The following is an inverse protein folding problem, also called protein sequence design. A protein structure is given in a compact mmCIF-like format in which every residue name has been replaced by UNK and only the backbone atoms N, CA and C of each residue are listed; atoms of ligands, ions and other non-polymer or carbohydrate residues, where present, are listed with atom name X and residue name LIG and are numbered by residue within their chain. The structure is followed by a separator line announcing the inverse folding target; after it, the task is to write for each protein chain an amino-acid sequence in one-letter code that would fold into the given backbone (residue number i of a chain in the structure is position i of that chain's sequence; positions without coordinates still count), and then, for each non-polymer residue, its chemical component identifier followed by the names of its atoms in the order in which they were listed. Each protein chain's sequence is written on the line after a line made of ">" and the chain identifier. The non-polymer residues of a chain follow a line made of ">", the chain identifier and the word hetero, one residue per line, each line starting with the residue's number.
data_IF_767342726120
#
_entry.id   IF_767342726120
#
_cell.length_a   1.000
_cell.length_b   1.000
_cell.length_c   1.000
_cell.angle_alpha   90.00
_cell.angle_beta   90.00
_cell.angle_gamma   90.00
#
_symmetry.space_group_name_H-M   'P 1'
#
loop_
_entity.id
_entity.type
_entity.pdbx_description
1 polymer ?
#
# COMPACT_ATOMS: atom_id res chain seq x y z
N UNK A 1 13.82 7.32 38.66
CA UNK A 1 14.96 7.26 38.22
C UNK A 1 15.22 8.47 37.92
N UNK A 2 15.93 9.67 37.97
CA UNK A 2 15.84 11.23 37.24
C UNK A 2 16.20 10.64 35.88
N UNK A 3 15.53 11.46 34.90
CA UNK A 3 16.11 11.35 33.51
C UNK A 3 17.34 11.82 33.59
N UNK A 4 18.09 11.65 33.38
CA UNK A 4 20.12 11.95 32.73
C UNK A 4 19.54 12.79 31.29
N UNK A 5 18.91 13.75 31.25
CA UNK A 5 18.47 14.43 30.13
C UNK A 5 20.19 14.85 29.05
N UNK A 6 20.90 14.91 29.63
CA UNK A 6 22.14 15.22 29.22
C UNK A 6 23.01 13.71 28.34
N UNK A 7 22.60 12.96 28.84
CA UNK A 7 22.75 11.19 28.38
C UNK A 7 21.87 11.20 27.46
N UNK A 8 20.33 11.52 27.60
CA UNK A 8 19.56 11.23 26.03
C UNK A 8 20.21 12.39 25.11
N UNK A 9 20.34 13.61 25.06
CA UNK A 9 21.09 14.79 24.26
C UNK A 9 22.15 13.83 23.34
N UNK A 10 23.03 13.42 24.34
CA UNK A 10 24.32 12.96 23.99
C UNK A 10 24.18 11.76 22.63
N UNK A 11 23.28 11.12 23.30
CA UNK A 11 22.94 9.88 22.20
C UNK A 11 22.01 10.02 21.36
N UNK A 12 21.30 11.17 21.08
CA UNK A 12 20.88 11.73 19.99
C UNK A 12 21.00 12.14 19.13
N UNK A 13 22.58 13.07 19.69
CA UNK A 13 23.30 13.54 18.78
C UNK A 13 24.51 12.78 17.94
N UNK A 14 24.63 12.02 18.78
CA UNK A 14 25.39 10.15 18.07
C UNK A 14 24.72 9.75 16.92
N UNK A 15 22.85 9.63 17.18
CA UNK A 15 22.03 9.07 16.23
C UNK A 15 21.90 9.55 15.14
N UNK A 16 21.95 11.42 15.24
CA UNK A 16 21.88 12.08 14.10
C UNK A 16 23.18 11.70 13.05
N UNK A 17 24.77 12.38 14.06
CA UNK A 17 25.68 11.79 13.18
C UNK A 17 25.36 10.51 12.18
N UNK A 18 25.47 9.17 13.10
CA UNK A 18 25.00 7.65 12.40
C UNK A 18 23.67 7.89 10.99
N UNK A 19 23.11 8.78 11.37
CA UNK A 19 22.05 9.02 10.27
C UNK A 19 22.47 9.54 9.06
N UNK A 20 23.41 10.90 8.87
CA UNK A 20 24.21 11.53 8.39
C UNK A 20 25.04 10.65 7.49
N UNK A 21 25.93 10.07 8.15
CA UNK A 21 27.36 9.24 7.32
C UNK A 21 26.50 8.20 7.02
N UNK A 22 25.62 7.26 7.01
CA UNK A 22 24.77 6.22 6.41
C UNK A 22 24.36 6.79 5.41
N UNK A 23 23.33 7.72 5.40
CA UNK A 23 22.33 8.20 4.63
C UNK A 23 22.55 9.49 3.25
N UNK A 24 23.07 10.34 3.82
CA UNK A 24 23.06 11.76 3.70
C UNK A 24 24.95 12.04 3.30
N UNK A 25 25.37 11.81 4.13
CA UNK A 25 26.93 11.87 3.24
C UNK A 25 27.44 11.40 1.81
N UNK A 26 28.48 12.06 1.15
CA UNK A 26 28.40 11.49 -0.25
C UNK A 26 29.02 9.85 0.20
N UNK A 27 29.86 9.73 0.92
CA UNK A 27 30.76 8.65 0.78
C UNK A 27 28.91 7.38 1.43
N UNK A 28 28.34 7.88 2.12
CA UNK A 28 27.12 6.72 2.34
C UNK A 28 25.53 6.97 1.28
N UNK A 29 25.61 7.66 0.35
CA UNK A 29 24.97 7.69 -1.04
C UNK A 29 25.91 6.50 -1.91
N UNK A 30 26.89 6.84 -1.92
CA UNK A 30 27.77 6.40 -2.98
C UNK A 30 27.63 4.48 -2.38
N UNK A 31 27.58 4.19 -0.71
CA UNK A 31 27.73 3.07 -0.44
C UNK A 31 26.25 2.18 -0.88
N UNK A 32 25.36 3.02 -0.60
CA UNK A 32 23.85 2.77 -0.74
C UNK A 32 23.73 1.94 -2.64
N UNK A 33 24.03 3.10 -3.20
CA UNK A 33 24.03 2.77 -4.42
C UNK A 33 24.98 1.67 -4.96
N UNK A 34 26.15 1.29 -4.50
CA UNK A 34 26.67 0.35 -5.02
C UNK A 34 25.99 -0.96 -4.32
N UNK A 35 25.24 -0.75 -3.06
CA UNK A 35 24.19 -2.06 -2.60
C UNK A 35 23.31 -2.33 -3.31
N UNK A 36 22.48 -1.31 -3.92
CA UNK A 36 21.38 -1.41 -4.64
C UNK A 36 21.91 -2.00 -6.02
N UNK A 37 23.46 -1.74 -7.08
CA UNK A 37 23.56 -2.55 -7.72
C UNK A 37 23.54 -4.15 -7.09
N UNK A 38 24.39 -3.94 -6.08
CA UNK A 38 24.23 -5.61 -6.15
C UNK A 38 22.77 -6.38 -5.75
N UNK A 39 22.20 -5.58 -5.34
CA UNK A 39 20.85 -6.30 -4.77
C UNK A 39 19.58 -6.21 -6.17
N UNK A 40 20.08 -5.77 -7.31
CA UNK A 40 19.63 -4.71 -8.58
C UNK A 40 18.54 -6.31 -9.06
N UNK A 41 19.23 -7.67 -9.12
CA UNK A 41 18.57 -8.78 -9.69
C UNK A 41 17.73 -8.99 -8.89
N UNK A 42 17.78 -9.08 -7.77
CA UNK A 42 16.58 -9.41 -6.93
C UNK A 42 15.23 -8.84 -6.92
N UNK A 43 15.27 -7.50 -7.15
CA UNK A 43 14.41 -6.57 -7.12
C UNK A 43 13.46 -7.14 -7.86
N UNK A 44 13.43 -7.36 -9.39
CA UNK A 44 12.68 -7.42 -10.41
C UNK A 44 11.62 -9.15 -9.77
N UNK A 45 12.64 -9.79 -8.97
CA UNK A 45 11.26 -10.68 -8.77
C UNK A 45 10.69 -10.35 -7.86
N UNK A 46 11.22 -9.83 -6.44
CA UNK A 46 10.47 -9.09 -5.72
C UNK A 46 9.01 -8.20 -6.19
N UNK A 47 9.07 -7.31 -6.95
CA UNK A 47 8.07 -6.45 -7.67
C UNK A 47 7.29 -7.07 -8.71
N UNK A 48 7.55 -8.50 -9.28
CA UNK A 48 6.88 -9.21 -9.92
C UNK A 48 5.69 -10.20 -9.14
N UNK A 49 6.38 -10.56 -7.71
CA UNK A 49 5.68 -11.30 -7.15
C UNK A 49 4.82 -10.73 -6.13
N UNK A 50 4.43 -9.13 -6.16
CA UNK A 50 3.90 -8.49 -5.67
C UNK A 50 2.93 -7.37 -5.70
N UNK A 51 3.62 -6.75 -6.98
CA UNK A 51 2.83 -5.89 -7.43
C UNK A 51 1.40 -6.43 -7.93
N UNK A 52 1.21 -7.08 -9.22
CA UNK A 52 0.40 -7.64 -10.07
C UNK A 52 -0.76 -8.09 -8.76
N UNK A 53 -0.73 -8.87 -7.71
CA UNK A 53 -1.40 -9.35 -6.78
C UNK A 53 -2.27 -8.20 -6.52
N UNK A 54 -2.09 -6.78 -6.04
CA UNK A 54 -2.62 -5.50 -5.69
C UNK A 54 -3.51 -4.90 -6.78
N UNK A 55 -2.65 -5.07 -7.99
CA UNK A 55 -3.14 -4.14 -9.35
C UNK A 55 -4.25 -4.65 -9.55
N UNK A 56 -4.25 -6.03 -9.89
CA UNK A 56 -5.64 -6.77 -10.35
C UNK A 56 -6.62 -7.29 -9.40
N UNK A 57 -6.13 -6.95 -7.90
CA UNK A 57 -7.10 -7.19 -6.74
C UNK A 57 -8.08 -5.77 -7.18
N UNK A 58 -7.01 -4.70 -7.24
CA UNK A 58 -7.91 -3.17 -7.61
C UNK A 58 -8.16 -3.09 -8.63
N UNK A 59 -8.44 -3.78 -9.36
CA UNK A 59 -8.94 -4.02 -10.34
C UNK A 59 -10.57 -4.45 -10.81
N UNK A 60 -10.24 -6.03 -9.77
CA UNK A 60 -11.23 -6.31 -9.48
C UNK A 60 -12.23 -6.03 -8.61
N UNK A 61 -11.51 -5.29 -7.48
CA UNK A 61 -12.24 -4.21 -6.37
C UNK A 61 -12.95 -3.25 -7.68
N UNK A 62 -12.68 -3.15 -8.34
CA UNK A 62 -13.48 -1.78 -9.36
C UNK A 62 -14.25 -2.11 -9.87
N UNK A 63 -14.47 -3.30 -10.45
CA UNK A 63 -15.70 -4.33 -10.47
C UNK A 63 -16.86 -4.14 -9.42
N UNK A 64 -16.15 -4.89 -8.69
CA UNK A 64 -17.53 -5.23 -7.65
C UNK A 64 -18.14 -4.19 -7.01
N UNK A 65 -17.18 -3.26 -6.91
CA UNK A 65 -17.66 -2.25 -5.80
C UNK A 65 -17.58 -0.67 -6.33
N UNK A 66 -17.56 -0.54 -7.70
CA UNK A 66 -17.95 0.40 -8.80
C UNK A 66 -17.14 1.71 -8.35
N UNK A 67 -15.89 1.61 -8.21
CA UNK A 67 -14.66 2.28 -7.71
C UNK A 67 -13.68 2.47 -8.54
N UNK A 68 -13.49 3.69 -9.65
CA UNK A 68 -12.64 4.10 -10.54
C UNK A 68 -10.95 3.31 -10.52
N UNK A 69 -10.79 2.64 -11.24
CA UNK A 69 -9.24 2.34 -10.78
C UNK A 69 -8.28 2.96 -10.39
N UNK A 70 -8.18 4.05 -10.89
CA UNK A 70 -7.28 5.51 -10.40
C UNK A 70 -7.71 5.55 -9.17
N UNK A 71 -8.71 5.42 -8.63
CA UNK A 71 -9.08 6.06 -7.37
C UNK A 71 -8.05 5.14 -5.97
N UNK A 72 -7.92 4.05 -6.44
CA UNK A 72 -6.88 3.03 -5.58
C UNK A 72 -5.80 3.47 -5.61
N UNK A 73 -4.87 3.24 -4.48
CA UNK A 73 -3.84 4.20 -3.90
C UNK A 73 -2.60 3.17 -4.85
N UNK A 74 -2.69 2.16 -4.76
CA UNK A 74 -1.82 0.93 -5.33
C UNK A 74 -1.56 1.53 -7.07
N UNK A 75 -2.53 1.41 -7.83
CA UNK A 75 -3.02 1.98 -9.08
C UNK A 75 -2.33 3.14 -9.20
N UNK A 76 -2.43 3.84 -8.15
CA UNK A 76 -1.96 5.69 -8.40
C UNK A 76 -0.74 6.05 -7.69
N UNK A 77 0.10 5.14 -7.69
CA UNK A 77 1.74 5.44 -7.11
C UNK A 77 2.68 4.76 -7.51
N UNK A 78 2.84 5.85 -8.53
CA UNK A 78 4.00 5.72 -9.72
C UNK A 78 4.37 7.22 -9.85
N UNK A 79 5.59 6.98 -9.84
CA UNK A 79 6.69 8.28 -10.18
C UNK A 79 7.41 8.27 -11.40
N UNK A 80 8.23 9.34 -11.28
CA UNK A 80 9.03 9.51 -12.71
C UNK A 80 10.49 10.69 -12.03
N UNK A 81 11.58 9.27 -11.62
CA UNK A 81 12.65 10.51 -11.26
C UNK A 81 13.01 11.46 -12.36
N UNK A 82 13.24 12.22 -12.51
CA UNK A 82 14.05 13.28 -13.04
C UNK A 82 14.92 14.26 -12.94
N UNK A 83 15.73 14.04 -13.64
CA UNK A 83 17.34 15.25 -13.31
C UNK A 83 16.74 16.44 -12.79
N UNK A 84 17.74 17.29 -11.80
CA UNK A 84 16.99 18.42 -11.23
C UNK A 84 17.75 19.45 -12.45
N UNK A 85 17.41 20.36 -11.92
CA UNK A 85 18.69 21.64 -12.55
C UNK A 85 19.33 22.36 -11.84
N UNK A 86 20.21 23.23 -12.13
CA UNK A 86 21.71 23.15 -11.64
C UNK A 86 21.31 24.42 -10.12
N UNK A 87 19.81 25.06 -10.42
CA UNK A 87 19.33 25.47 -8.84
C UNK A 87 18.89 24.49 -8.19
N UNK A 88 18.09 23.51 -8.12
CA UNK A 88 17.43 22.95 -7.46
C UNK A 88 18.76 21.98 -6.90
N UNK A 89 19.61 21.77 -7.73
CA UNK A 89 20.81 20.49 -7.25
C UNK A 89 21.56 21.43 -6.30
N UNK A 90 22.12 22.64 -6.20
CA UNK A 90 22.41 23.74 -5.61
C UNK A 90 21.82 23.17 -3.57
N UNK A 91 20.59 23.79 -4.19
CA UNK A 91 19.67 23.48 -3.03
C UNK A 91 19.75 22.27 -2.35
N UNK A 92 20.14 21.05 -3.17
CA UNK A 92 20.64 19.74 -2.21
C UNK A 92 19.20 18.86 -3.25
N UNK A 93 18.34 19.33 -4.33
CA UNK A 93 17.85 18.60 -4.60
C UNK A 93 18.62 17.51 -5.42
N UNK A 94 18.35 16.12 -5.20
CA UNK A 94 19.23 15.03 -6.15
C UNK A 94 18.56 14.94 -7.21
N UNK A 95 17.24 14.26 -7.02
CA UNK A 95 16.93 13.90 -8.35
C UNK A 95 14.86 15.13 -7.61
N UNK A 96 14.39 15.20 -9.10
CA UNK A 96 13.03 15.57 -8.93
C UNK A 96 12.02 14.41 -9.18
N UNK A 97 11.25 14.74 -8.21
CA UNK A 97 10.08 13.31 -8.29
C UNK A 97 9.12 13.97 -8.96
N UNK A 98 8.47 13.33 -9.97
CA UNK A 98 7.23 14.18 -10.40
C UNK A 98 6.52 12.74 -10.29
N UNK A 99 4.63 13.25 -10.25
CA UNK A 99 4.31 12.11 -9.86
C UNK A 99 3.39 12.08 -11.51
N UNK A 100 3.50 10.58 -11.34
CA UNK A 100 2.67 10.58 -12.91
C UNK A 100 1.15 10.23 -13.01
N UNK A 101 0.32 10.74 -13.82
CA UNK A 101 -1.16 10.52 -13.91
C UNK A 101 -1.17 9.23 -14.02
N UNK A 102 -1.99 7.65 -14.08
CA UNK A 102 -1.83 6.86 -15.36
C UNK A 102 -2.93 6.80 -15.66
N UNK A 103 -3.97 7.76 -15.50
CA UNK A 103 -5.13 8.03 -16.17
C UNK A 103 -5.05 8.61 -17.27
N UNK A 104 -3.72 9.24 -17.76
CA UNK A 104 -3.15 10.02 -18.77
C UNK A 104 -3.10 9.12 -19.75
N UNK A 105 -2.30 7.88 -19.28
CA UNK A 105 -1.88 7.24 -20.25
C UNK A 105 -2.74 6.10 -20.70
N UNK A 106 -3.90 5.41 -19.67
CA UNK A 106 -4.90 4.28 -19.98
C UNK A 106 -6.34 5.60 -19.40
N UNK A 107 -6.95 6.18 -20.21
CA UNK A 107 -7.95 7.06 -20.08
C UNK A 107 -9.12 5.92 -19.32
N UNK A 108 -9.25 4.69 -19.81
CA UNK A 108 -10.25 3.95 -19.22
C UNK A 108 -9.91 4.10 -17.54
N UNK A 109 -9.05 4.12 -16.81
CA UNK A 109 -8.22 4.02 -15.08
C UNK A 109 -9.54 5.24 -14.85
N UNK A 110 -10.50 5.98 -15.67
CA UNK A 110 -10.68 7.36 -14.70
C UNK A 110 -12.74 6.91 -14.40
N UNK A 111 -13.03 6.22 -14.78
CA UNK A 111 -14.20 5.22 -15.41
C UNK A 111 -14.39 3.82 -15.06
N UNK A 112 -15.27 3.39 -14.37
CA UNK A 112 -15.52 2.05 -14.58
C UNK A 112 -16.42 1.37 -15.93
N UNK A 113 -17.20 2.56 -16.45
CA UNK A 113 -17.62 2.26 -17.50
C UNK A 113 -16.77 2.16 -19.06
N UNK A 114 -16.25 3.24 -19.06
CA UNK A 114 -14.78 3.32 -20.04
C UNK A 114 -13.52 1.75 -19.72
N UNK A 115 -13.46 1.71 -18.87
CA UNK A 115 -12.93 0.36 -18.02
C UNK A 115 -13.48 -1.05 -18.67
N UNK A 116 -14.69 -0.98 -18.66
CA UNK A 116 -15.53 -2.09 -19.48
C UNK A 116 -15.07 -2.27 -20.59
N UNK A 117 -15.83 -1.32 -21.41
CA UNK A 117 -15.27 -0.69 -22.63
C UNK A 117 -13.93 -1.43 -23.46
N UNK A 118 -12.99 -0.78 -22.92
CA UNK A 118 -11.24 -1.00 -23.21
C UNK A 118 -11.37 -2.23 -23.10
N UNK A 119 -11.42 -2.99 -21.63
CA UNK A 119 -10.98 -4.26 -21.32
C UNK A 119 -11.85 -5.71 -21.28
N UNK A 120 -13.13 -5.76 -21.63
CA UNK A 120 -13.92 -6.34 -21.30
C UNK A 120 -14.61 -6.86 -22.75
N UNK A 121 -14.48 -8.08 -23.63
CA UNK A 121 -15.44 -8.45 -24.48
C UNK A 121 -16.93 -7.85 -25.06
N UNK A 122 -17.17 -7.63 -25.64
CA UNK A 122 -18.25 -7.04 -26.34
C UNK A 122 -19.38 -7.82 -25.80
N UNK A 123 -19.35 -9.13 -25.86
CA UNK A 123 -20.65 -10.01 -25.65
C UNK A 123 -20.92 -9.83 -23.80
N UNK A 124 -20.18 -9.55 -23.34
CA UNK A 124 -20.17 -9.57 -21.76
C UNK A 124 -20.58 -7.82 -21.13
N UNK A 125 -20.32 -7.20 -22.21
CA UNK A 125 -20.06 -5.56 -21.58
C UNK A 125 -21.54 -5.30 -20.64
N UNK A 126 -22.77 -5.93 -21.43
CA UNK A 126 -24.24 -5.36 -21.17
C UNK A 126 -24.67 -6.03 -20.00
N UNK A 127 -23.80 -7.16 -19.81
CA UNK A 127 -24.34 -8.25 -18.52
C UNK A 127 -23.62 -7.20 -17.22
N UNK A 128 -22.53 -7.33 -17.69
CA UNK A 128 -21.29 -6.74 -16.45
C UNK A 128 -22.24 -5.05 -16.02
N UNK A 129 -22.37 -4.75 -17.31
CA UNK A 129 -23.07 -2.87 -16.52
C UNK A 129 -23.82 -2.77 -16.15
N UNK A 130 -25.08 -4.10 -16.79
CA UNK A 130 -26.51 -3.82 -16.21
C UNK A 130 -26.82 -4.23 -14.48
N UNK A 131 -25.50 -5.81 -14.11
CA UNK A 131 -25.84 -6.04 -12.90
C UNK A 131 -24.90 -6.00 -11.84
N UNK A 132 -23.88 -5.35 -12.56
CA UNK A 132 -22.90 -4.52 -11.37
C UNK A 132 -23.70 -3.25 -10.52
N UNK A 133 -23.13 -3.35 -9.00
CA UNK A 133 -23.51 -2.77 -8.01
C UNK A 133 -23.14 -1.08 -8.61
N UNK A 134 -24.66 0.12 -8.33
CA UNK A 134 -24.14 1.64 -8.72
C UNK A 134 -24.19 2.13 -7.57
N UNK A 135 -23.58 3.04 -6.93
CA UNK A 135 -23.70 3.92 -6.05
C UNK A 135 -25.04 4.84 -6.03
N UNK A 136 -25.36 4.91 -4.48
CA UNK A 136 -26.92 5.67 -4.47
C UNK A 136 -26.41 6.67 -4.66
N UNK A 137 -27.23 7.59 -5.54
CA UNK A 137 -27.15 8.72 -5.42
C UNK A 137 -28.76 9.37 -5.25
N UNK A 138 -28.98 10.12 -4.30
CA UNK A 138 -30.18 10.85 -3.66
C UNK A 138 -31.42 11.17 -4.93
N UNK A 139 -32.45 10.65 -4.67
CA UNK A 139 -33.27 11.21 -6.11
C UNK A 139 -33.12 10.87 -7.48
N UNK A 140 -32.10 10.20 -7.28
CA UNK A 140 -31.91 9.13 -8.88
C UNK A 140 -32.01 7.94 -8.89
N UNK A 141 -31.25 7.19 -7.77
CA UNK A 141 -31.05 5.70 -7.40
C UNK A 141 -32.43 4.86 -6.93
N UNK A 142 -32.73 3.84 -7.64
CA UNK A 142 -33.98 3.19 -7.07
C UNK A 142 -33.65 2.79 -5.93
N UNK A 143 -34.19 2.51 -4.85
CA UNK A 143 -34.17 1.80 -3.21
C UNK A 143 -33.79 0.17 -3.43
N UNK A 144 -32.77 -0.45 -3.09
CA UNK A 144 -32.61 -1.78 -3.04
C UNK A 144 -31.63 -2.37 -4.36
N UNK A 145 -31.36 -1.25 -5.49
CA UNK A 145 -30.59 -1.33 -6.71
C UNK A 145 -29.47 -0.50 -6.38
N UNK A 146 -28.78 0.21 -5.27
CA UNK A 146 -27.87 0.80 -4.83
C UNK A 146 -27.11 0.77 -3.40
N UNK A 147 -25.92 1.19 -3.44
CA UNK A 147 -25.25 0.82 -2.36
C UNK A 147 -25.12 2.36 -1.51
N UNK A 148 -24.53 2.55 0.00
CA UNK A 148 -23.88 3.31 0.41
C UNK A 148 -22.60 3.20 1.01
N UNK A 149 -21.50 4.09 0.57
CA UNK A 149 -20.54 4.12 0.71
C UNK A 149 -19.77 5.05 2.06
N UNK A 150 -19.76 4.47 3.31
CA UNK A 150 -19.04 5.59 4.32
C UNK A 150 -17.52 5.67 3.94
N UNK A 151 -17.53 6.91 4.22
CA UNK A 151 -15.72 7.27 3.69
C UNK A 151 -14.92 6.52 3.78
N UNK A 152 -14.96 6.39 5.28
CA UNK A 152 -14.03 4.98 6.40
C UNK A 152 -13.80 3.77 5.43
N UNK A 153 -14.71 3.51 5.25
CA UNK A 153 -15.19 1.75 4.22
C UNK A 153 -14.67 1.81 2.96
N UNK A 154 -14.43 3.10 2.13
CA UNK A 154 -13.92 3.47 1.39
C UNK A 154 -12.57 3.70 0.95
N UNK A 155 -12.06 3.84 1.82
CA UNK A 155 -10.40 4.41 1.97
C UNK A 155 -9.94 2.98 2.46
N UNK A 156 -10.49 2.54 3.26
CA UNK A 156 -9.46 1.26 3.78
C UNK A 156 -9.86 0.13 2.61
N UNK A 157 -11.00 0.09 1.47
CA UNK A 157 -10.94 -0.68 0.64
C UNK A 157 -9.66 -0.19 -0.45
N UNK A 158 -9.73 0.87 -0.92
CA UNK A 158 -8.68 1.93 -1.70
C UNK A 158 -7.17 1.62 -1.34
N UNK A 159 -6.92 1.09 0.14
CA UNK A 159 -5.57 1.87 -0.04
C UNK A 159 -5.35 0.82 1.60
N UNK A 160 -6.16 0.78 2.77
CA UNK A 160 -5.83 -0.07 4.04
C UNK A 160 -5.82 -1.47 4.13
N UNK A 161 -6.57 -2.17 3.36
CA UNK A 161 -6.51 -3.71 3.52
C UNK A 161 -5.37 -4.14 2.62
N UNK A 162 -4.98 -4.26 1.33
CA UNK A 162 -4.36 -4.11 0.77
C UNK A 162 -2.83 -3.88 1.70
N UNK A 163 -2.75 -2.49 2.14
CA UNK A 163 -1.29 -2.55 3.05
C UNK A 163 -1.27 -3.57 4.03
N UNK A 164 -2.06 -3.69 4.83
CA UNK A 164 -2.31 -5.22 6.02
C UNK A 164 -2.00 -6.32 5.25
N UNK A 165 -2.45 -6.42 3.76
CA UNK A 165 -1.56 -7.80 3.33
C UNK A 165 -0.20 -7.47 2.50
N UNK A 166 0.50 -6.21 2.06
CA UNK A 166 2.01 -6.24 2.24
C UNK A 166 2.66 -6.22 3.51
N UNK A 167 2.33 -5.63 4.62
CA UNK A 167 2.93 -5.29 5.85
C UNK A 167 3.23 -6.92 6.50
N UNK A 168 2.71 -8.27 5.68
CA UNK A 168 2.42 -9.44 6.24
C UNK A 168 3.02 -9.58 7.46
N UNK A 169 2.59 -9.81 8.47
CA UNK A 169 2.64 -10.75 9.66
C UNK A 169 2.33 -11.87 9.16
N UNK A 170 1.80 -13.12 10.06
CA UNK A 170 1.13 -14.85 10.21
C UNK A 170 -0.28 -14.25 9.26
N UNK A 171 -0.83 -14.72 8.45
CA UNK A 171 -2.05 -14.64 8.31
C UNK A 171 -2.98 -14.79 9.79
N UNK A 172 -2.98 -15.25 11.02
CA UNK A 172 -3.62 -15.31 11.82
C UNK A 172 -3.89 -13.46 12.30
N UNK A 173 -2.40 -12.82 12.13
CA UNK A 173 -2.57 -11.69 12.09
C UNK A 173 -3.41 -10.52 11.41
N UNK A 174 -3.30 -10.90 10.01
CA UNK A 174 -3.99 -10.64 9.35
C UNK A 174 -5.39 -10.53 9.05
N UNK A 175 -6.02 -11.59 8.93
CA UNK A 175 -7.40 -12.07 9.83
C UNK A 175 -7.47 -11.16 11.04
N UNK A 176 -6.66 -11.00 12.10
CA UNK A 176 -7.53 -10.39 13.16
C UNK A 176 -7.28 -8.82 12.88
N UNK A 177 -6.53 -8.02 11.51
CA UNK A 177 -6.56 -6.69 11.74
C UNK A 177 -7.87 -6.24 10.77
N UNK A 178 -8.08 -7.67 9.85
CA UNK A 178 -9.51 -7.49 9.10
C UNK A 178 -10.83 -7.37 10.10
N UNK A 179 -10.99 -8.59 11.34
CA UNK A 179 -11.63 -8.37 12.32
C UNK A 179 -11.85 -7.12 12.96
N UNK A 180 -10.76 -6.33 13.32
CA UNK A 180 -10.98 -5.25 14.31
C UNK A 180 -10.89 -4.14 13.24
N UNK A 181 -10.53 -3.93 11.52
CA UNK A 181 -11.51 -2.93 11.21
C UNK A 181 -12.69 -3.38 10.75
N UNK A 182 -13.15 -4.44 10.61
CA UNK A 182 -14.65 -4.42 10.49
C UNK A 182 -15.12 -4.55 11.78
N UNK A 183 -15.26 -4.73 12.99
CA UNK A 183 -15.26 -4.04 13.93
C UNK A 183 -16.07 -2.59 14.52
N UNK A 184 -15.15 -2.17 14.04
CA UNK A 184 -15.16 -0.73 14.50
C UNK A 184 -15.58 -0.12 13.44
N UNK A 185 -16.12 -0.34 12.22
CA UNK A 185 -16.32 0.66 10.71
C UNK A 185 -17.85 -0.08 10.85
N UNK A 186 -17.49 -0.87 12.02
CA UNK A 186 -19.41 -1.76 11.66
C UNK A 186 -19.88 -2.22 10.12
N UNK A 187 -18.59 -3.04 9.90
CA UNK A 187 -18.86 -3.56 8.39
C UNK A 187 -19.69 -5.34 8.33
N UNK A 188 -20.33 -5.20 7.14
CA UNK A 188 -20.95 -6.40 7.57
C UNK A 188 -19.61 -7.55 7.51
N UNK A 189 -19.83 -9.09 7.91
CA UNK A 189 -18.66 -9.91 7.87
C UNK A 189 -18.22 -10.48 6.74
N UNK A 190 -19.54 -10.65 6.08
CA UNK A 190 -19.52 -11.74 4.46
C UNK A 190 -18.83 -10.28 3.76
N UNK A 191 -18.87 -9.41 3.97
CA UNK A 191 -18.50 -8.08 2.88
C UNK A 191 -16.56 -8.39 3.20
N UNK A 192 -16.21 -8.70 4.61
CA UNK A 192 -14.90 -8.42 5.04
C UNK A 192 -14.34 -9.84 4.56
N UNK A 193 -14.95 -11.15 4.60
CA UNK A 193 -14.68 -12.49 4.40
C UNK A 193 -14.41 -12.44 2.93
N UNK A 194 -15.21 -11.98 2.27
CA UNK A 194 -15.03 -12.10 0.57
C UNK A 194 -13.62 -10.77 0.11
N UNK A 195 -13.82 -9.74 0.81
CA UNK A 195 -11.93 -8.69 0.34
C UNK A 195 -11.25 -9.56 1.11
N UNK A 196 -10.80 -10.16 2.33
CA UNK A 196 -10.13 -11.22 2.95
C UNK A 196 -9.69 -13.04 1.32
N UNK A 197 -10.47 -13.27 0.87
CA UNK A 197 -10.78 -14.48 0.54
C UNK A 197 -10.44 -14.40 -0.78
N UNK A 198 -10.61 -12.64 -1.38
CA UNK A 198 -10.21 -12.47 -2.87
C UNK A 198 -8.84 -12.00 -2.97
N UNK A 199 -8.43 -11.34 -1.88
CA UNK A 199 -6.76 -11.15 -1.94
C UNK A 199 -6.19 -12.32 -1.69
N UNK A 200 -6.61 -13.40 -0.89
CA UNK A 200 -5.80 -14.44 -0.61
C UNK A 200 -5.75 -15.44 -2.05
N UNK A 201 -7.00 -15.78 -2.53
CA UNK A 201 -7.01 -16.12 -3.45
C UNK A 201 -5.77 -15.66 -4.82
N UNK A 202 -6.39 -14.40 -5.07
CA UNK A 202 -5.08 -14.25 -6.18
C UNK A 202 -3.52 -14.28 -5.53
N UNK A 203 -3.28 -13.77 -4.67
CA UNK A 203 -2.20 -13.79 -3.67
C UNK A 203 -1.35 -15.49 -3.93
N UNK A 204 -2.05 -16.12 -3.85
CA UNK A 204 -1.93 -18.10 -3.98
C UNK A 204 -2.01 -18.16 -5.09
N UNK A 205 -2.57 -17.69 -5.76
CA UNK A 205 -2.41 -18.34 -7.33
C UNK A 205 -1.39 -17.85 -8.22
N UNK A 206 -0.50 -17.00 -7.88
CA UNK A 206 0.75 -16.98 -8.72
C UNK A 206 1.59 -17.57 -7.97
N UNK A 207 1.03 -18.37 -7.02
CA UNK A 207 2.68 -19.74 -6.69
C UNK A 207 1.99 -21.05 -7.13
N UNK A 208 0.87 -21.25 -7.06
CA UNK A 208 -0.18 -22.32 -7.35
C UNK A 208 -0.31 -22.71 -8.15
N UNK A 209 -0.85 -21.90 -9.62
CA UNK A 209 -1.11 -22.45 -10.63
C UNK A 209 -0.57 -21.34 -11.65
N UNK A 210 0.37 -21.41 -12.59
CA UNK A 210 0.92 -20.87 -13.82
C UNK A 210 -0.57 -20.30 -14.84
N UNK A 211 -0.75 -19.10 -14.50
CA UNK A 211 -1.97 -18.45 -15.46
C UNK A 211 -1.41 -17.37 -16.44
N UNK A 212 -1.82 -17.45 -17.84
CA UNK A 212 -0.83 -16.34 -18.42
C UNK A 212 -1.06 -15.06 -18.06
N UNK A 213 -0.22 -13.64 -18.01
CA UNK A 213 -0.72 -12.74 -18.08
C UNK A 213 -0.50 -12.48 -16.64
N UNK A 214 -0.43 -13.31 -15.75
CA UNK A 214 -0.15 -13.38 -14.36
C UNK A 214 0.75 -13.71 -13.40
N UNK A 215 1.57 -15.20 -14.11
CA UNK A 215 1.82 -16.22 -13.49
C UNK A 215 3.44 -15.15 -13.58
N UNK A 216 4.27 -15.76 -13.16
CA UNK A 216 5.85 -15.35 -13.34
C UNK A 216 6.79 -16.84 -12.70
N UNK A 217 7.33 -16.50 -14.00
CA UNK A 217 8.53 -17.78 -14.43
C UNK A 217 9.34 -18.24 -13.54
N UNK A 218 9.26 -19.85 -13.03
CA UNK A 218 10.09 -20.26 -11.52
C UNK A 218 9.70 -19.93 -10.46
N UNK A 219 8.58 -19.25 -10.59
CA UNK A 219 7.71 -19.23 -9.61
C UNK A 219 6.54 -19.81 -9.66
N UNK A 220 5.38 -19.44 -10.50
CA UNK A 220 4.36 -20.43 -10.46
C UNK A 220 4.58 -21.95 -10.96
N UNK A 221 3.34 -22.67 -10.26
CA UNK A 221 3.57 -24.20 -10.87
C UNK A 221 2.94 -24.18 -11.93
N UNK A 222 3.21 -25.05 -12.80
CA UNK A 222 1.85 -25.77 -13.71
C UNK A 222 1.10 -26.76 -12.98
N UNK A 223 0.18 -26.48 -14.24
CA UNK A 223 -0.95 -27.21 -13.61
C UNK A 223 -0.66 -28.55 -13.75
N UNK A 224 -1.69 -29.52 -13.23
CA UNK A 224 -1.06 -31.15 -13.19
C UNK A 224 -1.53 -31.60 -14.96
N UNK A 225 -0.72 -32.16 -15.12
CA UNK A 225 -0.89 -32.91 -16.00
C UNK A 225 -2.33 -33.29 -16.18
N UNK A 226 -2.77 -33.57 -17.65
CA UNK A 226 -4.28 -33.67 -17.90
C UNK A 226 -5.55 -32.83 -17.23
N UNK A 227 -5.10 -31.87 -16.62
CA UNK A 227 -5.98 -31.03 -16.26
C UNK A 227 -6.30 -29.70 -17.26
N UNK A 228 -7.54 -29.46 -17.31
CA UNK A 228 -7.74 -28.05 -18.49
C UNK A 228 -8.13 -27.13 -17.14
N UNK A 229 -8.47 -27.31 -15.93
CA UNK A 229 -8.38 -26.43 -14.88
C UNK A 229 -6.98 -26.34 -13.99
N UNK A 230 -6.52 -24.94 -13.61
CA UNK A 230 -5.65 -24.90 -12.69
C UNK A 230 -5.90 -25.32 -11.41
N UNK A 231 -5.44 -25.74 -10.53
CA UNK A 231 -5.98 -26.02 -9.05
C UNK A 231 -5.21 -24.54 -8.18
N UNK A 232 -5.70 -23.95 -7.28
CA UNK A 232 -5.57 -23.22 -6.64
C UNK A 232 -5.51 -23.21 -5.05
N UNK A 233 -4.44 -23.79 -4.16
CA UNK A 233 -5.21 -23.66 -3.04
C UNK A 233 -4.81 -22.33 -2.20
N UNK A 234 -5.60 -21.89 -1.02
CA UNK A 234 -5.70 -20.68 -0.74
C UNK A 234 -6.40 -20.52 1.07
N UNK A 235 -5.79 -20.09 1.47
CA UNK A 235 -6.30 -20.20 2.82
C UNK A 235 -7.39 -19.18 3.27
N UNK A 236 -8.38 -19.16 3.34
CA UNK A 236 -10.05 -18.49 3.60
C UNK A 236 -9.69 -17.58 4.76
N UNK A 237 -10.91 -16.99 4.96
CA UNK A 237 -11.17 -15.94 6.35
C UNK A 237 -11.39 -16.54 7.81
N UNK A 238 -11.75 -17.96 7.84
CA UNK A 238 -11.86 -18.94 8.41
C UNK A 238 -10.98 -19.76 8.96
N UNK A 239 -9.64 -19.99 8.39
CA UNK A 239 -8.27 -20.17 8.10
C UNK A 239 -8.64 -21.81 7.80
N UNK A 240 -9.41 -22.20 6.70
CA UNK A 240 -9.45 -23.17 6.15
C UNK A 240 -8.65 -23.30 4.77
N UNK A 241 -8.44 -24.35 4.62
CA UNK A 241 -7.22 -24.48 3.41
C UNK A 241 -8.28 -25.27 2.16
N UNK A 242 -8.77 -24.37 1.26
CA UNK A 242 -10.10 -24.04 0.31
C UNK A 242 -8.64 -24.63 -1.34
N UNK A 243 -9.61 -25.21 -2.26
CA UNK A 243 -9.06 -25.42 -3.03
C UNK A 243 -10.32 -25.20 -4.59
N UNK A 244 -9.69 -24.18 -4.97
CA UNK A 244 -10.42 -24.04 -6.21
C UNK A 244 -9.76 -24.20 -7.29
N UNK A 245 -10.85 -24.35 -8.65
CA UNK A 245 -10.47 -24.85 -10.14
C UNK A 245 -10.52 -23.57 -10.66
N UNK A 246 -9.24 -23.05 -11.47
CA UNK A 246 -9.62 -22.23 -12.53
C UNK A 246 -8.97 -22.34 -13.57
N UNK A 247 -9.64 -21.50 -14.34
CA UNK A 247 -9.11 -21.54 -15.99
C UNK A 247 -8.13 -20.29 -16.34
N UNK A 248 -9.15 -19.44 -15.89
CA UNK A 248 -8.70 -17.92 -16.42
C UNK A 248 -8.18 -16.78 -15.36
N UNK A 249 -7.67 -15.80 -14.92
CA UNK A 249 -7.65 -15.10 -13.98
C UNK A 249 -8.71 -14.37 -13.51
N UNK A 250 -9.44 -14.10 -14.07
CA UNK A 250 -11.06 -13.33 -14.05
C UNK A 250 -11.67 -14.65 -13.17
N UNK A 251 -11.70 -15.46 -13.47
CA UNK A 251 -12.35 -16.58 -12.27
C UNK A 251 -12.14 -16.37 -10.55
N UNK A 252 -10.82 -15.69 -10.75
CA UNK A 252 -10.26 -15.52 -9.03
C UNK A 252 -10.59 -13.95 -8.88
N UNK A 253 -10.65 -12.99 -9.97
CA UNK A 253 -10.59 -10.98 -9.82
C UNK A 253 -12.11 -11.28 -9.68
N UNK A 254 -13.10 -11.85 -10.45
CA UNK A 254 -14.36 -11.62 -10.46
C UNK A 254 -15.42 -12.73 -10.44
N UNK A 255 -15.01 -13.76 -10.34
CA UNK A 255 -15.61 -14.71 -10.21
C UNK A 255 -16.59 -15.31 -9.19
N UNK A 256 -18.21 -15.72 -9.53
CA UNK A 256 -19.11 -15.95 -8.52
C UNK A 256 -18.31 -17.18 -7.93
N UNK A 257 -17.77 -17.93 -6.91
CA UNK A 257 -17.80 -19.00 -6.36
C UNK A 257 -18.54 -19.27 -5.24
N UNK A 258 -19.35 -20.54 -5.54
CA UNK A 258 -20.25 -21.29 -4.95
C UNK A 258 -19.77 -20.85 -2.99
N UNK A 259 -20.10 -20.90 -2.27
CA UNK A 259 -19.94 -21.28 -0.83
C UNK A 259 -18.54 -19.98 -0.24
N UNK A 260 -18.03 -19.16 -1.30
CA UNK A 260 -16.90 -18.11 -0.95
C UNK A 260 -17.11 -16.89 -1.38
N UNK A 261 -18.07 -16.83 -2.30
CA UNK A 261 -18.16 -15.38 -2.79
C UNK A 261 -19.79 -15.42 -2.20
N UNK A 262 -20.43 -13.95 -1.65
CA UNK A 262 -21.48 -13.67 -1.48
C UNK A 262 -22.29 -12.98 -2.91
N UNK A 263 -23.94 -13.40 -2.53
CA UNK A 263 -24.97 -13.33 -3.51
C UNK A 263 -24.95 -11.98 -4.03
N UNK A 264 -24.53 -11.46 -5.24
CA UNK A 264 -24.36 -10.38 -5.53
C UNK A 264 -23.14 -9.51 -5.79
N UNK A 265 -22.20 -10.25 -5.34
CA UNK A 265 -20.43 -9.90 -4.90
C UNK A 265 -19.80 -10.31 -6.07
N UNK A 266 -19.97 -10.97 -7.06
CA UNK A 266 -19.09 -11.98 -7.79
C UNK A 266 -19.92 -11.99 -9.55
N UNK A 267 -19.42 -12.10 -10.32
CA UNK A 267 -19.81 -12.81 -11.82
C UNK A 267 -20.01 -13.92 -12.37
N UNK A 268 -20.50 -14.33 -12.81
CA UNK A 268 -21.14 -16.22 -13.65
C UNK A 268 -19.84 -15.68 -15.32
N UNK A 269 -18.40 -16.43 -15.09
CA UNK A 269 -17.71 -16.34 -16.00
C UNK A 269 -17.44 -16.92 -17.17
N UNK A 270 -16.99 -16.73 -17.99
CA UNK A 270 -16.98 -18.02 -19.07
C UNK A 270 -15.28 -18.57 -19.10
N UNK A 271 -15.06 -19.71 -19.47
CA UNK A 271 -14.00 -20.21 -19.07
C UNK A 271 -13.26 -19.54 -20.37
N UNK A 272 -13.39 -18.51 -21.01
CA UNK A 272 -12.53 -18.38 -22.29
C UNK A 272 -11.43 -17.13 -22.20
N UNK A 273 -12.37 -16.42 -20.62
CA UNK A 273 -11.42 -15.17 -19.97
C UNK A 273 -12.68 -13.98 -20.68
N UNK A 274 -12.59 -12.45 -19.66
CA UNK A 274 -13.42 -12.11 -20.02
C UNK A 274 -12.57 -10.71 -20.89
N UNK A 275 -11.55 -11.02 -20.93
CA UNK A 275 -10.46 -9.96 -20.93
C UNK A 275 -10.27 -10.17 -22.78
N UNK A 276 -10.24 -8.61 -23.44
CA UNK A 276 -9.95 -8.29 -24.84
C UNK A 276 -8.61 -8.55 -24.94
N UNK A 277 -8.40 -9.19 -26.04
CA UNK A 277 -7.27 -9.09 -26.74
C UNK A 277 -6.85 -8.93 -28.01
N UNK A 278 -6.41 -7.53 -27.97
CA UNK A 278 -6.43 -6.80 -28.94
C UNK A 278 -5.24 -7.48 -30.15
N UNK A 279 -5.80 -7.89 -31.23
CA UNK A 279 -4.82 -8.43 -32.33
C UNK A 279 -3.46 -7.75 -32.92
N UNK A 280 -2.30 -8.33 -32.83
CA UNK A 280 -1.54 -7.77 -33.39
C UNK A 280 -0.57 -8.55 -34.49
N UNK A 281 -0.24 -7.37 -35.47
CA UNK A 281 0.32 -8.31 -36.51
C UNK A 281 1.71 -7.93 -36.71
N UNK A 282 2.64 -9.04 -36.32
CA UNK A 282 4.05 -8.95 -36.58
C UNK A 282 4.32 -9.23 -38.15
N UNK A 283 5.31 -8.20 -38.45
CA UNK A 283 5.70 -8.60 -39.71
C UNK A 283 6.58 -9.29 -39.81
N UNK A 284 6.91 -10.46 -40.58
CA UNK A 284 8.61 -11.00 -40.18
C UNK A 284 8.66 -11.06 -41.98
N UNK A 285 10.05 -10.17 -41.85
CA UNK A 285 10.77 -10.41 -43.84
C UNK A 285 10.70 -12.07 -44.20
N UNK A 286 11.08 -12.67 -43.23
CA UNK A 286 11.18 -14.50 -43.61
C UNK A 286 10.23 -15.18 -43.62
N UNK A 287 9.01 -14.59 -42.77
CA UNK A 287 7.91 -15.75 -42.56
C UNK A 287 6.54 -14.97 -42.59
N UNK A 288 6.71 -13.71 -43.46
CA UNK A 288 5.24 -12.78 -44.00
C UNK A 288 4.87 -12.35 -42.08
N UNK A 289 3.15 -11.77 -42.98
CA UNK A 289 2.65 -10.84 -41.45
C UNK A 289 1.92 -11.73 -40.56
N UNK A 290 1.97 -12.16 -39.16
CA UNK A 290 1.18 -12.94 -38.30
C UNK A 290 0.12 -12.31 -37.75
N UNK A 291 -0.73 -12.55 -37.75
CA UNK A 291 -1.57 -11.77 -36.51
C UNK A 291 -1.63 -13.04 -35.28
N UNK A 292 -1.25 -12.24 -34.00
CA UNK A 292 -1.09 -12.92 -33.18
C UNK A 292 -2.30 -12.02 -32.17
N UNK A 293 -2.63 -12.72 -30.81
CA UNK A 293 -2.96 -12.22 -30.03
C UNK A 293 -1.71 -11.62 -28.87
N UNK A 294 -2.71 -10.07 -29.15
CA UNK A 294 -1.68 -8.90 -27.59
C UNK A 294 -1.94 -9.01 -26.65
N UNK A 295 -1.34 -8.42 -25.49
CA UNK A 295 -1.83 -8.75 -24.03
C UNK A 295 -2.95 -7.10 -24.09
N UNK A 296 -3.94 -8.20 -23.18
CA UNK A 296 -4.81 -7.53 -22.51
C UNK A 296 -4.08 -5.76 -22.32
N UNK A 297 -4.94 -4.56 -22.65
CA UNK A 297 -4.79 -3.76 -22.10
C UNK A 297 -4.70 -3.56 -20.12
N UNK A 298 -5.60 -4.01 -19.59
CA UNK A 298 -5.37 -3.90 -18.72
C UNK A 298 -4.07 -4.86 -17.87
N UNK A 299 -3.31 -5.87 -18.65
CA UNK A 299 -2.34 -6.99 -18.27
C UNK A 299 -1.03 -5.73 -18.71
N UNK A 300 -1.27 -5.09 -19.91
CA UNK A 300 -0.29 -3.99 -20.17
C UNK A 300 -0.06 -2.81 -19.34
N UNK A 301 -1.15 -2.45 -18.43
CA UNK A 301 -1.31 -1.36 -17.11
C UNK A 301 -0.13 -2.09 -16.46
N UNK A 302 -0.19 -2.73 -16.00
CA UNK A 302 0.11 -3.61 -14.97
C UNK A 302 1.82 -3.93 -15.14
N UNK A 303 2.09 -4.70 -16.70
CA UNK A 303 3.56 -4.51 -17.05
C UNK A 303 3.99 -3.70 -16.75
N UNK A 304 3.62 -2.31 -17.37
CA UNK A 304 4.30 -0.97 -17.79
C UNK A 304 4.85 -0.57 -15.82
N UNK A 305 3.36 -0.63 -14.53
CA UNK A 305 3.95 -0.56 -13.48
C UNK A 305 5.49 -1.25 -13.44
N UNK A 306 4.82 -2.64 -13.03
CA UNK A 306 6.32 -3.20 -12.84
C UNK A 306 7.74 -2.58 -13.44
N UNK A 307 7.62 -2.65 -14.64
CA UNK A 307 8.67 -2.32 -15.29
C UNK A 307 9.17 -1.09 -15.11
N UNK A 308 8.24 -0.26 -14.84
CA UNK A 308 8.92 1.15 -14.21
C UNK A 308 9.00 1.11 -12.52
N UNK A 309 8.57 0.67 -12.05
CA UNK A 309 9.27 0.31 -10.06
C UNK A 309 10.34 -0.11 -10.62
N UNK A 310 11.10 -1.78 -11.12
CA UNK A 310 11.95 -1.83 -10.94
C UNK A 310 13.16 -1.25 -11.86
N UNK A 311 12.77 0.24 -12.95
CA UNK A 311 13.85 0.80 -13.64
C UNK A 311 14.23 2.19 -12.42
N UNK A 312 13.13 2.16 -11.71
CA UNK A 312 13.66 3.10 -10.54
C UNK A 312 13.88 2.97 -9.38
N UNK A 313 14.40 1.79 -9.20
CA UNK A 313 14.94 0.85 -7.69
C UNK A 313 16.38 1.94 -7.68
N UNK A 314 17.16 1.33 -9.17
CA UNK A 314 18.28 2.41 -8.86
C UNK A 314 18.28 3.73 -8.31
N UNK A 315 17.35 4.58 -8.22
CA UNK A 315 17.27 5.82 -7.86
C UNK A 315 17.22 6.28 -6.75
N UNK A 316 16.64 4.90 -5.49
CA UNK A 316 16.21 4.94 -4.00
C UNK A 316 17.32 5.62 -3.23
N UNK A 317 18.82 5.74 -3.35
CA UNK A 317 19.68 6.11 -2.56
C UNK A 317 19.69 7.63 -2.82
N UNK A 318 19.41 8.22 -3.87
CA UNK A 318 19.39 9.67 -4.38
C UNK A 318 18.04 10.15 -3.83
N UNK A 319 16.73 9.22 -3.89
CA UNK A 319 15.89 9.58 -3.01
C UNK A 319 15.83 9.71 -1.53
N UNK A 320 16.48 8.69 -0.70
CA UNK A 320 17.12 8.92 0.74
C UNK A 320 17.48 10.51 0.98
N UNK A 321 18.32 10.77 0.42
CA UNK A 321 19.46 11.68 0.47
C UNK A 321 19.10 12.80 0.19
N UNK A 322 17.96 12.77 -0.57
CA UNK A 322 17.52 14.29 -1.06
C UNK A 322 17.16 15.14 0.16
N UNK A 323 17.32 17.09 -0.37
CA UNK A 323 16.96 17.77 0.17
C UNK A 323 18.34 17.86 1.32
N UNK A 324 19.62 17.18 1.34
CA UNK A 324 20.69 17.23 1.74
C UNK A 324 21.89 18.36 0.15
N UNK A 325 22.49 19.56 0.99
CA UNK A 325 23.03 20.54 -0.07
C UNK A 325 24.41 19.49 0.20
N UNK A 326 25.46 20.09 -1.28
CA UNK A 326 26.55 19.58 -1.26
C UNK A 326 27.75 19.79 -0.11
N UNK A 327 27.17 20.81 1.05
CA UNK A 327 27.75 21.74 1.82
C UNK A 327 27.66 20.86 3.09
N UNK A 328 26.11 20.53 3.00
CA UNK A 328 25.57 19.44 4.23
C UNK A 328 26.00 18.00 4.14
N UNK A 329 26.21 17.51 2.87
CA UNK A 329 26.88 16.29 3.10
C UNK A 329 27.85 16.19 3.26
N UNK A 330 28.68 16.56 3.46
CA UNK A 330 30.36 16.76 3.84
C UNK A 330 30.22 16.78 5.87
N UNK A 331 29.56 17.40 6.22
CA UNK A 331 29.37 17.84 7.74
C UNK A 331 27.75 17.86 8.01
N UNK A 332 27.45 17.14 8.91
CA UNK A 332 26.38 16.48 9.76
C UNK A 332 25.96 17.78 10.69
N UNK A 333 26.55 18.56 10.64
CA UNK A 333 26.54 19.55 11.86
C UNK A 333 25.61 20.62 10.99
N UNK A 334 26.03 20.77 9.76
CA UNK A 334 24.95 22.04 9.01
C UNK A 334 23.76 21.42 8.19
N UNK A 335 23.54 20.08 8.31
CA UNK A 335 22.81 19.14 7.75
C UNK A 335 21.14 19.57 8.35
N UNK A 336 20.19 20.43 7.58
CA UNK A 336 19.03 20.55 7.73
C UNK A 336 18.31 19.22 8.18
N UNK A 337 18.59 18.33 7.04
CA UNK A 337 18.18 17.25 7.07
C UNK A 337 18.35 16.15 8.16
N UNK A 338 19.28 15.99 8.98
CA UNK A 338 19.77 15.22 9.40
C UNK A 338 19.05 16.26 10.90
N UNK A 339 18.74 17.68 11.51
CA UNK A 339 18.29 18.27 11.80
C UNK A 339 16.63 17.97 12.25
N UNK A 340 16.29 18.03 11.14
CA UNK A 340 14.86 17.32 10.87
C UNK A 340 14.02 16.49 11.76
N UNK A 341 15.79 15.12 11.10
CA UNK A 341 15.34 13.48 11.52
C UNK A 341 15.82 13.91 13.03
N UNK A 342 16.32 14.48 13.67
CA UNK A 342 16.84 14.81 14.88
C UNK A 342 15.56 15.28 15.36
N UNK A 343 14.97 16.04 15.57
CA UNK A 343 13.88 16.94 16.05
C UNK A 343 12.65 15.88 15.93
N UNK A 344 12.29 14.51 14.68
CA UNK A 344 11.08 13.77 14.96
C UNK A 344 11.58 12.77 15.56
N UNK A 345 13.28 12.55 15.96
CA UNK A 345 13.18 11.46 17.30
C UNK A 345 12.88 12.35 18.23
N UNK A 346 13.30 13.40 18.63
CA UNK A 346 13.01 13.78 20.21
C UNK A 346 11.43 14.03 20.37
N UNK A 347 10.34 14.37 19.06
CA UNK A 347 9.34 14.15 19.88
C UNK A 347 9.04 13.02 19.81
N UNK A 348 9.80 11.79 19.34
CA UNK A 348 9.43 10.77 19.58
C UNK A 348 9.90 9.85 20.93
N UNK A 349 10.61 10.30 21.21
CA UNK A 349 11.62 10.19 23.03
C UNK A 349 10.45 10.71 23.97
N UNK A 350 10.17 12.19 23.41
CA UNK A 350 9.51 13.03 24.83
C UNK A 350 8.18 12.24 24.91
N UNK A 351 7.08 11.45 23.63
CA UNK A 351 6.03 11.33 23.81
C UNK A 351 6.24 9.50 24.49
N UNK A 352 7.56 8.87 24.18
CA UNK A 352 7.80 7.40 24.84
C UNK A 352 8.18 8.03 26.22
N UNK A 353 8.64 8.73 26.63
CA UNK A 353 8.96 9.17 28.31
C UNK A 353 7.93 9.86 28.57
N UNK A 354 6.65 10.14 28.49
CA UNK A 354 5.97 10.90 29.55
C UNK A 354 5.03 10.01 29.84
N UNK A 355 4.77 8.49 28.74
CA UNK A 355 4.18 7.48 29.20
C UNK A 355 5.07 6.02 30.03
N UNK A 356 6.32 6.29 29.83
CA UNK A 356 7.47 5.29 30.45
C UNK A 356 6.82 5.23 32.04
N UNK A 357 6.46 5.87 33.08
CA UNK A 357 5.97 6.16 34.03
C UNK A 357 4.74 5.63 34.28
N UNK A 358 3.56 5.24 33.71
CA UNK A 358 2.64 5.21 33.59
C UNK A 358 2.52 3.53 33.78
N UNK A 359 3.31 2.99 32.70
CA UNK A 359 3.98 1.98 32.08
C UNK A 359 4.33 1.15 32.88
N UNK A 360 5.67 1.34 33.64
CA UNK A 360 5.97 0.93 34.65
C UNK A 360 5.59 0.74 36.15
N UNK A 361 3.92 1.32 36.28
CA UNK A 361 3.96 1.00 37.42
C UNK A 361 2.77 -0.40 37.16
N UNK A 362 2.55 -0.83 35.94
CA UNK A 362 1.36 -2.01 35.89
C UNK A 362 2.74 -3.37 35.22
N UNK A 363 3.56 -2.67 34.34
CA UNK A 363 4.00 -3.65 33.77
C UNK A 363 6.12 -3.32 33.96
N UNK A 364 6.87 -4.60 34.18
CA UNK A 364 7.78 -4.77 34.03
C UNK A 364 8.73 -5.58 32.90
N UNK A 365 7.82 -6.24 32.25
CA UNK A 365 8.48 -7.15 30.78
C UNK A 365 9.08 -5.78 29.66
N UNK A 366 10.28 -5.78 29.46
CA UNK A 366 10.72 -4.79 28.94
C UNK A 366 10.25 -5.04 26.38
N UNK A 367 9.81 -6.07 26.71
CA UNK A 367 8.80 -6.47 25.75
C UNK A 367 7.42 -5.35 25.19
N UNK A 368 6.64 -6.17 26.25
CA UNK A 368 5.36 -5.01 26.75
C UNK A 368 5.45 -3.70 26.83
N UNK A 369 6.70 -2.97 27.73
CA UNK A 369 6.69 -1.61 27.76
C UNK A 369 6.93 -1.27 25.91
N UNK A 370 7.80 -2.03 25.53
CA UNK A 370 7.96 -1.22 24.04
C UNK A 370 7.20 -1.55 23.12
N UNK A 371 6.07 -2.65 23.46
CA UNK A 371 4.68 -2.29 22.61
C UNK A 371 3.43 -1.48 22.79
N UNK A 372 3.94 -1.03 24.54
CA UNK A 372 2.94 0.59 24.74
C UNK A 372 3.64 1.68 24.27
N UNK A 373 4.92 1.58 23.86
CA UNK A 373 5.53 3.01 23.31
C UNK A 373 5.26 2.93 22.20
N UNK A 374 5.23 1.86 21.11
CA UNK A 374 4.41 1.50 19.82
C UNK A 374 3.69 1.72 19.55
N UNK A 375 2.39 1.07 20.84
CA UNK A 375 0.82 1.60 20.62
C UNK A 375 0.10 3.35 20.71
N UNK A 376 1.39 4.13 21.80
CA UNK A 376 1.41 5.81 21.71
C UNK A 376 1.93 6.00 20.39
N UNK A 377 2.81 5.81 19.69
CA UNK A 377 3.68 6.25 19.19
C UNK A 377 2.84 6.35 17.47
N UNK A 378 1.75 5.35 17.51
CA UNK A 378 0.83 4.93 16.80
C UNK A 378 -0.50 5.46 16.47
N UNK A 379 -0.64 6.28 17.70
CA UNK A 379 -1.54 7.41 17.75
C UNK A 379 -1.29 8.84 17.79
N UNK A 380 -0.19 8.91 17.16
CA UNK A 380 0.52 9.92 16.27
C UNK A 380 0.21 9.44 15.04
N UNK A 381 1.03 8.94 14.89
CA UNK A 381 1.77 8.26 13.27
C UNK A 381 0.73 7.95 12.31
N UNK A 382 -0.57 7.19 12.79
CA UNK A 382 -1.64 6.49 11.92
C UNK A 382 -2.00 7.58 10.99
N UNK A 383 -2.52 9.02 11.99
CA UNK A 383 -3.15 9.95 11.20
C UNK A 383 -2.26 10.82 10.75
N UNK A 384 -1.50 11.36 11.46
CA UNK A 384 -0.28 12.20 10.94
C UNK A 384 1.11 11.71 9.80
N UNK A 385 0.58 10.32 9.20
CA UNK A 385 1.63 9.70 8.20
C UNK A 385 1.23 10.85 6.90
N UNK A 386 2.77 11.27 6.48
CA UNK A 386 2.92 11.91 5.33
C UNK A 386 3.15 10.90 3.84
N UNK A 387 3.83 9.69 4.17
CA UNK A 387 3.78 9.07 2.83
C UNK A 387 2.65 8.20 3.20
N UNK A 388 1.43 8.83 2.41
CA UNK A 388 0.01 8.62 2.14
C UNK A 388 -0.57 7.37 1.89
N UNK A 389 0.07 5.94 1.29
CA UNK A 389 -0.47 4.82 1.03
C UNK A 389 -0.91 3.93 2.30
N UNK A 390 -1.91 3.36 2.19
CA UNK A 390 -2.44 2.81 3.18
C UNK A 390 -2.68 3.29 4.36
N UNK A 391 -2.26 4.95 5.03
CA UNK A 391 -3.37 5.52 5.86
C UNK A 391 -3.94 6.39 5.47
N UNK A 392 -4.41 6.21 4.54
CA UNK A 392 -5.91 7.34 4.15
C UNK A 392 -7.10 6.82 5.17
N UNK A 393 -7.24 5.32 5.49
CA UNK A 393 -8.45 4.86 6.26
C UNK A 393 -8.21 5.18 7.51
N UNK A 394 -7.30 5.29 8.31
CA UNK A 394 -7.17 6.32 9.95
C UNK A 394 -7.47 7.62 9.57
N UNK A 395 -7.23 8.39 8.26
CA UNK A 395 -7.06 9.54 8.28
C UNK A 395 -8.31 10.00 8.61
N UNK A 396 -9.42 9.05 7.37
CA UNK A 396 -10.88 9.52 7.20
C UNK A 396 -11.74 8.90 8.69
N UNK A 397 -11.30 8.20 9.78
CA UNK A 397 -12.30 7.42 10.94
C UNK A 397 -12.05 8.73 11.95
N UNK A 398 -13.30 9.04 12.20
CA UNK A 398 -13.10 10.01 13.57
C UNK A 398 -12.29 9.89 14.87
N UNK A 399 -11.86 10.94 15.91
CA UNK A 399 -11.02 10.30 16.45
C UNK A 399 -11.91 9.38 17.65
N UNK A 400 -13.17 9.20 17.91
CA UNK A 400 -13.19 8.09 18.12
C UNK A 400 -13.30 6.50 17.92
N UNK A 401 -13.87 6.71 16.45
CA UNK A 401 -13.55 5.29 16.01
C UNK A 401 -11.69 4.98 15.92
N UNK A 402 -11.19 5.46 15.52
CA UNK A 402 -9.40 5.30 15.65
C UNK A 402 -9.38 5.04 17.21
N UNK A 403 -9.65 6.04 18.31
CA UNK A 403 -9.33 5.49 19.87
C UNK A 403 -10.15 4.21 20.00
N UNK A 404 -11.03 3.76 19.40
CA UNK A 404 -11.96 2.79 19.90
C UNK A 404 -11.28 1.46 18.97
N UNK A 405 -10.45 2.11 17.71
CA UNK A 405 -9.67 0.69 17.07
C UNK A 405 -8.67 0.28 17.48
N UNK A 406 -7.33 1.48 17.99
CA UNK A 406 -6.77 1.60 18.79
C UNK A 406 -6.92 0.34 20.07
N UNK A 407 -7.39 0.90 20.94
CA UNK A 407 -7.56 0.59 22.37
C UNK A 407 -7.54 -1.13 22.06
N UNK A 408 -8.78 -1.75 21.10
CA UNK A 408 -9.36 -3.07 20.72
C UNK A 408 -7.97 -3.64 19.99
N UNK A 409 -7.23 -2.80 19.18
CA UNK A 409 -5.60 -3.08 18.76
C UNK A 409 -5.11 -3.75 19.45
N UNK A 410 -4.47 -3.10 20.71
CA UNK A 410 -3.53 -3.39 21.47
C UNK A 410 -3.66 -4.57 22.47
N UNK A 411 -5.73 -4.40 22.86
CA UNK A 411 -5.64 -5.38 24.12
C UNK A 411 -5.35 -6.67 23.42
N UNK A 412 -5.86 -6.68 21.81
CA UNK A 412 -6.06 -8.08 21.38
C UNK A 412 -4.78 -8.82 21.29
N UNK A 413 -3.03 -7.70 21.50
CA UNK A 413 -2.20 -8.27 21.00
C UNK A 413 -1.19 -7.97 22.75
N UNK A 414 -2.42 -8.62 23.92
CA UNK A 414 -2.08 -8.72 25.46
C UNK A 414 -1.66 -7.84 26.41
N UNK A 415 -2.37 -6.32 25.48
CA UNK A 415 -1.86 -5.31 26.18
C UNK A 415 -2.81 -5.25 27.30
N UNK A 416 -2.75 -4.48 28.54
CA UNK A 416 -3.62 -4.04 29.33
C UNK A 416 -4.59 -3.14 29.03
N UNK A 417 -5.76 -3.24 28.84
CA UNK A 417 -6.80 -2.29 28.62
C UNK A 417 -6.80 -0.45 29.53
N UNK A 418 -6.95 -0.87 30.82
CA UNK A 418 -6.80 0.03 31.91
C UNK A 418 -5.42 0.59 31.71
N UNK A 419 -4.29 0.75 31.60
CA UNK A 419 -3.14 0.88 31.08
C UNK A 419 -3.04 1.70 29.55
N UNK A 420 -3.47 1.40 28.88
CA UNK A 420 -3.83 2.05 27.64
C UNK A 420 -4.63 3.23 27.51
N UNK A 421 -6.00 3.04 28.78
CA UNK A 421 -7.06 4.13 28.51
C UNK A 421 -6.28 5.30 29.44
N UNK A 422 -5.61 5.16 30.62
CA UNK A 422 -4.69 5.66 31.67
C UNK A 422 -4.02 6.44 30.73
N UNK A 423 -3.05 6.14 29.97
CA UNK A 423 -2.20 6.71 28.96
C UNK A 423 -3.04 7.33 28.27
N UNK A 424 -3.52 7.26 27.51
CA UNK A 424 -4.71 8.17 26.42
C UNK A 424 -5.38 9.46 27.22
N UNK A 425 -6.26 9.09 28.00
CA UNK A 425 -6.37 9.94 29.05
C UNK A 425 -5.50 11.46 29.36
N UNK A 426 -4.16 11.03 29.27
CA UNK A 426 -2.95 11.73 29.89
C UNK A 426 -2.82 12.34 28.68
N UNK A 427 -2.93 11.80 27.95
CA UNK A 427 -2.31 12.19 26.97
C UNK A 427 -2.90 13.49 25.37
N UNK A 428 -4.24 12.86 25.36
CA UNK A 428 -5.15 12.42 24.25
C UNK A 428 -5.33 14.44 23.96
N UNK A 429 -5.02 15.19 25.17
CA UNK A 429 -5.36 16.44 24.82
C UNK A 429 -3.98 17.44 23.57
N UNK A 430 -3.04 16.61 23.78
CA UNK A 430 -1.67 17.24 22.95
C UNK A 430 -1.76 16.08 21.67
N UNK A 431 -2.36 15.38 21.67
CA UNK A 431 -2.21 14.51 20.22
C UNK A 431 -2.42 15.22 18.74
N UNK A 432 -3.70 16.16 18.95
CA UNK A 432 -3.82 16.98 17.62
C UNK A 432 -2.21 17.58 17.30
N UNK A 433 -1.66 17.89 18.65
CA UNK A 433 -0.88 19.29 18.66
C UNK A 433 0.71 18.68 17.81
N UNK A 434 0.73 17.53 18.82
CA UNK A 434 1.80 16.40 18.26
C UNK A 434 1.98 16.40 16.73
N UNK A 435 0.43 15.46 16.17
CA UNK A 435 0.34 15.19 14.75
C UNK A 435 0.68 16.65 13.77
N UNK A 436 0.24 17.77 13.90
CA UNK A 436 0.80 19.03 13.61
C UNK A 436 2.03 19.44 13.18
N UNK A 437 2.61 19.09 14.53
CA UNK A 437 4.37 19.47 14.50
C UNK A 437 4.80 18.03 13.42
N UNK A 438 4.41 17.16 14.47
CA UNK A 438 4.94 15.79 12.97
C UNK A 438 5.07 16.10 11.89
N UNK A 439 3.99 16.74 11.12
CA UNK A 439 3.55 16.70 9.85
C UNK A 439 4.47 18.18 9.33
N UNK A 440 4.38 19.40 10.18
CA UNK A 440 5.52 19.93 9.78
C UNK A 440 6.76 20.36 9.53
N UNK A 441 7.27 19.21 10.93
CA UNK A 441 8.36 18.72 10.64
C UNK A 441 8.86 18.20 9.17
N UNK A 442 8.60 17.49 9.16
CA UNK A 442 8.16 16.51 8.12
C UNK A 442 8.21 17.23 6.75
N UNK A 443 7.57 17.97 6.42
CA UNK A 443 7.56 18.96 5.30
C UNK A 443 8.23 20.14 5.20
N UNK A 444 9.00 20.78 6.30
CA UNK A 444 9.77 21.77 6.71
C UNK A 444 11.27 21.54 5.59
N UNK A 445 12.24 20.88 5.44
CA UNK A 445 13.26 21.10 4.54
C UNK A 445 12.50 20.95 3.24
N UNK A 446 11.92 19.92 2.64
CA UNK A 446 11.56 20.03 1.32
C UNK A 446 10.86 21.51 0.79
N UNK A 447 9.88 21.78 1.24
CA UNK A 447 9.39 22.40 1.20
C UNK A 447 9.95 24.19 1.31
N UNK A 448 11.27 24.10 1.93
CA UNK A 448 12.37 25.22 2.28
C UNK A 448 12.92 25.17 0.82
N UNK A 449 13.43 23.74 0.44
CA UNK A 449 14.40 23.87 -1.17
C UNK A 449 13.60 23.90 -2.18
N UNK A 450 12.64 23.11 -2.54
CA UNK A 450 12.07 23.78 -3.40
C UNK A 450 11.44 25.70 -3.62
N UNK A 451 10.71 26.16 -2.36
CA UNK A 451 10.73 27.67 -2.47
C UNK A 451 12.14 28.16 -2.79
N UNK A 452 13.26 27.41 -2.46
CA UNK A 452 14.94 28.19 -2.87
C UNK A 452 15.33 28.18 -4.07
N UNK A 453 14.66 27.02 -4.98
CA UNK A 453 15.08 26.56 -6.17
C UNK A 453 14.67 27.36 -7.38
N UNK A 454 13.37 28.34 -6.75
CA UNK A 454 12.50 28.86 -7.86
C UNK A 454 12.97 30.47 -7.78
N UNK A 455 13.69 30.73 -6.50
CA UNK A 455 14.05 32.32 -6.85
C UNK A 455 15.73 32.38 -6.98
#
# INVERSE_FOLDING_TARGET
>A
MSFDLSKLIHELRRQKQKYHAKTLSTQGIETLWFRILQTEDLYPEFVWLILPDFDFTALAFSLLFDIPPIEFDTINLNFEPQLPDLSKLLQGILIDIQKIDFSEIYEWLKDVEEMIEENIKEELQESITSTRPRKAVYGETKYGYSYYDPPAIREFLKSTFIRFFLERGTIDQLIADFKRAREVLGVNEDFTRMVFNRLSMVSSAQTEALILGYGVLGHSKLAEKGSRLGKVRFIDYDKNIQEIHVNTLDHLQIGFILGLTPLGYGFLVPYSGIYKSPSTTVSNPFAGSTTTPGSPSAIRMVEDRCRRVIRQYRYNPFSLANYNRPNEQRDYRYSERADQWFALQELRYLVENLADPIIRKYEANPVKIRMYKSAILQLISAKAKRHKWGYKGFQAMTEEEFYNWWLEHWRKQGLNTQVLQEIYSRIKRWIPEWRKIKFKLGSRVRERRYSLAVT
#
